data_IF_856422471814
#
_entry.id   IF_856422471814
#
_cell.length_a   1.000
_cell.length_b   1.000
_cell.length_c   1.000
_cell.angle_alpha   90.00
_cell.angle_beta   90.00
_cell.angle_gamma   90.00
#
_symmetry.space_group_name_H-M   'P 1'
#
loop_
_entity.id
_entity.type
_entity.pdbx_description
1 polymer ?
#
# COMPACT_ATOMS: atom_id res chain seq x y z
N UNK A 1 35.72 -75.29 17.11
CA UNK A 1 35.28 -73.73 16.68
C UNK A 1 34.01 -73.27 16.17
N UNK A 2 33.30 -72.87 16.86
CA UNK A 2 31.74 -72.66 16.65
C UNK A 2 31.89 -71.41 16.45
N UNK A 3 31.54 -71.04 15.63
CA UNK A 3 30.80 -69.18 15.02
C UNK A 3 29.57 -69.35 14.97
N UNK A 4 29.27 -68.09 15.64
CA UNK A 4 28.03 -67.67 15.64
C UNK A 4 27.59 -66.47 14.79
N UNK A 5 26.74 -66.31 14.15
CA UNK A 5 26.19 -65.48 13.52
C UNK A 5 25.02 -64.48 13.80
N UNK A 6 25.35 -62.88 14.22
CA UNK A 6 24.73 -62.54 14.38
C UNK A 6 24.18 -61.47 13.51
N UNK A 7 22.26 -61.38 13.05
CA UNK A 7 21.89 -60.77 12.51
C UNK A 7 21.54 -59.44 12.88
N UNK A 8 22.49 -58.49 12.54
CA UNK A 8 21.78 -57.18 12.58
C UNK A 8 20.14 -56.89 11.71
N UNK A 9 19.16 -56.46 12.70
CA UNK A 9 17.79 -55.97 12.09
C UNK A 9 18.47 -54.45 12.01
N UNK A 10 18.70 -53.83 10.84
CA UNK A 10 18.41 -52.02 10.83
C UNK A 10 17.14 -51.87 10.57
N UNK A 11 16.25 -50.46 12.04
CA UNK A 11 15.30 -50.38 11.85
C UNK A 11 15.47 -49.13 11.26
N UNK A 12 14.62 -48.77 9.63
CA UNK A 12 14.49 -47.92 9.28
C UNK A 12 13.72 -46.83 9.78
N UNK A 13 13.70 -45.68 10.93
CA UNK A 13 12.70 -44.92 10.92
C UNK A 13 12.61 -43.89 10.41
N UNK A 14 11.39 -44.10 9.30
CA UNK A 14 10.67 -43.29 8.72
C UNK A 14 10.24 -42.17 9.47
N UNK A 15 11.23 -41.10 9.15
CA UNK A 15 11.18 -39.25 10.11
C UNK A 15 9.88 -39.31 8.97
N UNK A 16 8.70 -39.03 9.44
CA UNK A 16 7.55 -38.43 8.60
C UNK A 16 8.03 -36.81 9.02
N UNK A 17 8.15 -36.30 8.07
CA UNK A 17 8.41 -34.77 8.24
C UNK A 17 6.77 -34.04 8.54
N UNK A 18 6.91 -33.89 10.05
CA UNK A 18 6.01 -33.65 10.74
C UNK A 18 5.67 -32.06 9.74
N UNK A 19 4.73 -32.12 9.46
CA UNK A 19 3.50 -30.68 8.35
C UNK A 19 3.64 -29.76 9.23
N UNK A 20 4.26 -28.83 9.36
CA UNK A 20 4.35 -27.48 10.00
C UNK A 20 2.67 -27.24 9.91
N UNK A 21 2.08 -26.70 11.75
CA UNK A 21 0.88 -26.13 11.94
C UNK A 21 0.98 -25.26 10.47
N UNK A 22 1.54 -24.26 10.06
CA UNK A 22 1.36 -23.53 9.53
C UNK A 22 0.85 -23.49 7.75
N UNK A 23 1.26 -24.73 7.49
CA UNK A 23 1.32 -25.20 6.18
C UNK A 23 0.18 -25.25 5.55
N UNK A 24 -0.99 -25.59 6.04
CA UNK A 24 -2.48 -25.73 5.65
C UNK A 24 -2.53 -24.06 5.57
N UNK A 25 -2.54 -23.25 6.23
CA UNK A 25 -2.68 -21.77 6.36
C UNK A 25 -1.69 -21.12 5.19
N UNK A 26 -0.59 -21.34 5.15
CA UNK A 26 0.43 -21.70 4.28
C UNK A 26 -0.17 -21.51 2.41
N UNK A 27 -0.78 -22.76 2.33
CA UNK A 27 -1.33 -23.28 1.20
C UNK A 27 -2.64 -22.69 0.53
N UNK A 28 -3.94 -22.28 1.68
CA UNK A 28 -4.99 -21.52 1.24
C UNK A 28 -4.10 -20.16 1.23
N UNK A 29 -3.51 -19.81 1.73
CA UNK A 29 -2.92 -18.27 1.31
C UNK A 29 -2.37 -18.21 -0.46
N UNK A 30 -1.20 -19.14 -0.91
CA UNK A 30 -0.92 -19.04 -2.27
C UNK A 30 -2.41 -19.46 -3.11
N UNK A 31 -2.71 -20.55 -2.78
CA UNK A 31 -4.28 -20.47 -3.54
C UNK A 31 -5.32 -19.67 -3.49
N UNK A 32 -5.65 -18.54 -2.77
CA UNK A 32 -6.24 -17.35 -2.56
C UNK A 32 -5.34 -16.65 -3.71
N UNK A 33 -4.13 -16.09 -3.26
CA UNK A 33 -3.09 -15.38 -3.79
C UNK A 33 -2.64 -15.53 -5.60
N UNK A 34 -2.86 -16.87 -5.99
CA UNK A 34 -1.87 -17.56 -7.08
C UNK A 34 -2.85 -17.67 -8.64
N UNK A 35 -4.24 -17.36 -7.88
CA UNK A 35 -4.72 -17.75 -8.95
C UNK A 35 -6.22 -16.52 -8.88
N UNK A 36 -5.34 -15.21 -8.97
CA UNK A 36 -6.42 -14.14 -9.32
C UNK A 36 -7.19 -14.33 -10.51
N UNK A 37 -7.11 -15.22 -11.51
CA UNK A 37 -8.40 -15.45 -12.66
C UNK A 37 -9.16 -15.93 -12.37
N UNK A 38 -9.37 -16.66 -10.95
CA UNK A 38 -10.97 -17.83 -10.47
C UNK A 38 -11.39 -16.57 -9.06
N UNK A 39 -11.01 -15.76 -9.14
CA UNK A 39 -11.48 -14.97 -7.65
C UNK A 39 -12.61 -14.45 -8.06
N UNK A 40 -13.92 -14.13 -7.46
CA UNK A 40 -15.43 -14.03 -7.58
C UNK A 40 -15.01 -12.30 -7.84
N UNK A 41 -14.28 -11.32 -7.78
CA UNK A 41 -14.35 -10.02 -8.39
C UNK A 41 -12.66 -10.43 -8.47
N UNK A 42 -12.79 -9.47 -10.04
CA UNK A 42 -11.39 -8.96 -10.53
C UNK A 42 -11.57 -8.22 -11.68
N UNK A 43 -10.54 -6.81 -11.67
CA UNK A 43 -10.79 -6.08 -12.54
C UNK A 43 -9.06 -5.71 -12.63
N UNK A 44 -8.72 -5.82 -13.72
CA UNK A 44 -7.46 -5.18 -14.54
C UNK A 44 -7.71 -3.72 -15.50
N UNK A 45 -6.80 -2.67 -15.16
CA UNK A 45 -7.01 -1.64 -15.69
C UNK A 45 -7.85 -0.60 -15.07
N UNK A 46 -8.29 -0.64 -14.09
CA UNK A 46 -9.62 -0.73 -13.36
C UNK A 46 -9.49 1.21 -13.37
N UNK A 47 -10.84 1.87 -13.83
CA UNK A 47 -10.88 3.13 -14.05
C UNK A 47 -12.44 3.26 -13.02
N UNK A 48 -12.24 5.09 -12.66
CA UNK A 48 -13.77 5.38 -11.77
C UNK A 48 -14.79 5.31 -12.62
N UNK A 49 -15.95 6.26 -12.50
CA UNK A 49 -17.20 6.07 -13.52
C UNK A 49 -17.14 7.27 -14.01
N UNK A 50 -15.90 7.52 -14.36
CA UNK A 50 -16.14 8.92 -15.41
C UNK A 50 -14.95 8.38 -16.42
N UNK A 51 -14.17 7.17 -16.08
CA UNK A 51 -13.33 6.52 -17.44
C UNK A 51 -11.93 6.93 -17.22
N UNK A 52 -11.54 7.69 -15.63
CA UNK A 52 -10.20 7.84 -15.39
C UNK A 52 -9.84 6.69 -14.94
N UNK A 53 -8.06 6.37 -15.49
CA UNK A 53 -7.30 4.98 -14.69
C UNK A 53 -7.31 5.18 -13.33
N UNK A 54 -7.03 4.23 -12.48
CA UNK A 54 -6.97 4.24 -11.21
C UNK A 54 -5.11 3.96 -11.10
N UNK A 55 -4.33 4.79 -11.57
CA UNK A 55 -2.71 4.03 -11.38
C UNK A 55 -2.18 3.64 -9.39
N UNK A 56 -1.51 2.75 -9.53
CA UNK A 56 -1.28 3.13 -8.09
C UNK A 56 -2.22 3.08 -7.21
N UNK A 57 -3.51 3.05 -7.35
CA UNK A 57 -4.38 2.77 -6.71
C UNK A 57 -4.17 2.25 -5.10
N UNK A 58 -4.04 2.59 -3.83
CA UNK A 58 -4.34 2.14 -2.29
C UNK A 58 -5.54 2.24 -1.94
N UNK A 59 -6.03 1.10 -1.09
CA UNK A 59 -7.11 1.04 -0.61
C UNK A 59 -7.18 0.71 0.81
N UNK A 60 -8.37 1.53 1.44
CA UNK A 60 -8.08 1.38 3.04
C UNK A 60 -9.71 1.02 2.86
N UNK A 61 -10.28 0.19 4.36
CA UNK A 61 -11.93 0.26 4.31
C UNK A 61 -12.10 1.28 5.28
N UNK A 62 -13.20 1.92 4.86
CA UNK A 62 -14.10 3.05 5.89
C UNK A 62 -14.44 2.32 7.15
N UNK A 63 -13.65 3.37 8.24
CA UNK A 63 -13.85 2.96 9.90
C UNK A 63 -15.16 2.55 10.17
N UNK A 64 -16.16 3.05 9.93
CA UNK A 64 -17.28 2.99 10.06
C UNK A 64 -18.52 2.76 8.92
N UNK A 65 -18.34 1.81 8.15
CA UNK A 65 -19.22 1.75 6.97
C UNK A 65 -18.49 0.25 6.06
N UNK A 66 -19.20 -0.39 5.33
CA UNK A 66 -18.68 -1.14 4.46
C UNK A 66 -17.78 -0.96 3.12
N UNK A 67 -18.43 0.54 2.87
CA UNK A 67 -17.77 1.23 1.42
C UNK A 67 -15.96 0.97 2.22
N UNK A 68 -15.29 1.17 0.61
CA UNK A 68 -13.53 1.31 0.36
C UNK A 68 -13.37 2.54 -0.29
N UNK A 69 -12.51 3.06 0.45
CA UNK A 69 -11.38 4.62 0.08
C UNK A 69 -10.22 4.23 -0.99
N UNK A 70 -10.47 4.43 -2.02
CA UNK A 70 -9.13 4.48 -3.04
C UNK A 70 -8.84 6.19 -3.27
N UNK A 71 -7.36 5.84 -3.01
CA UNK A 71 -6.21 6.93 -3.75
C UNK A 71 -6.14 6.91 -4.66
N UNK A 72 -5.11 7.10 -5.76
CA UNK A 72 -4.65 7.34 -6.73
C UNK A 72 -4.39 7.98 -7.67
N UNK A 73 -3.77 8.11 -8.97
CA UNK A 73 -3.53 9.20 -9.26
C UNK A 73 -4.10 8.34 -11.17
N UNK A 74 -4.16 9.95 -11.68
CA UNK A 74 -4.11 9.90 -12.95
C UNK A 74 -3.68 10.97 -13.97
N UNK A 75 -3.15 10.21 -15.16
CA UNK A 75 -2.75 11.96 -16.07
C UNK A 75 -3.99 12.36 -16.78
N UNK A 76 -3.75 13.78 -16.45
CA UNK A 76 -4.98 14.46 -17.18
C UNK A 76 -3.97 15.60 -17.82
N UNK A 77 -4.10 15.55 -19.61
CA UNK A 77 -3.36 16.45 -20.42
C UNK A 77 -2.07 16.23 -19.96
N UNK A 78 -1.15 15.27 -19.84
CA UNK A 78 0.28 15.11 -19.49
C UNK A 78 0.80 15.53 -17.75
N UNK A 79 -0.42 15.75 -16.86
CA UNK A 79 -0.59 16.18 -15.48
C UNK A 79 -0.81 15.54 -14.68
N UNK A 80 -0.15 14.67 -13.63
CA UNK A 80 -0.58 14.10 -12.77
C UNK A 80 -1.42 14.55 -11.76
N UNK A 81 -2.46 13.68 -11.09
CA UNK A 81 -3.56 14.37 -10.07
C UNK A 81 -3.56 13.15 -9.26
N UNK A 82 -3.83 13.79 -7.90
CA UNK A 82 -3.99 12.58 -7.15
C UNK A 82 -5.33 12.23 -6.59
N UNK A 83 -6.24 11.65 -6.90
CA UNK A 83 -7.65 11.18 -6.58
C UNK A 83 -8.56 10.68 -5.54
N UNK A 84 -9.45 11.18 -5.09
CA UNK A 84 -10.49 10.20 -4.44
C UNK A 84 -11.24 9.55 -4.88
N UNK A 85 -11.67 7.93 -4.41
CA UNK A 85 -12.67 7.55 -4.84
C UNK A 85 -13.37 6.55 -3.90
N UNK A 86 -14.67 6.17 -4.19
CA UNK A 86 -15.56 5.61 -2.93
C UNK A 86 -15.79 3.62 -3.80
N UNK A 87 -15.60 2.89 -3.25
CA UNK A 87 -16.64 1.49 -3.91
C UNK A 87 -16.64 0.79 -2.96
N UNK A 88 -17.81 0.45 -3.18
CA UNK A 88 -18.55 -1.01 -2.39
C UNK A 88 -18.15 -2.19 -2.52
N UNK A 89 -17.82 -2.61 -3.48
CA UNK A 89 -17.14 -3.88 -4.28
C UNK A 89 -15.64 -4.06 -4.67
N UNK A 90 -15.21 -3.01 -4.30
CA UNK A 90 -13.54 -2.85 -4.88
C UNK A 90 -13.61 -2.80 -6.39
N UNK A 91 -14.45 -3.35 -7.44
CA UNK A 91 -14.54 -3.33 -8.56
C UNK A 91 -14.98 -2.39 -9.32
N UNK A 92 -16.49 -1.15 -8.51
CA UNK A 92 -16.88 -0.04 -9.28
C UNK A 92 -16.24 0.96 -8.45
N UNK A 93 -15.78 1.98 -9.03
CA UNK A 93 -15.15 3.25 -8.30
C UNK A 93 -15.76 4.10 -8.76
N UNK A 94 -16.98 5.28 -7.30
CA UNK A 94 -17.05 6.33 -7.94
C UNK A 94 -16.28 7.24 -7.06
N UNK A 95 -15.95 8.54 -8.27
CA UNK A 95 -15.09 9.54 -8.44
C UNK A 95 -15.44 10.58 -6.99
N UNK A 96 -14.93 11.04 -6.25
CA UNK A 96 -15.25 12.28 -5.27
C UNK A 96 -15.13 13.38 -5.77
N UNK A 97 -13.31 13.38 -5.46
CA UNK A 97 -12.43 14.60 -5.30
C UNK A 97 -11.52 14.62 -5.95
N UNK A 98 -10.03 15.24 -6.68
CA UNK A 98 -9.10 15.99 -6.76
C UNK A 98 -8.28 16.19 -5.64
N UNK A 99 -7.42 15.24 -4.73
CA UNK A 99 -6.43 15.64 -3.32
C UNK A 99 -5.77 16.84 -4.09
N UNK A 100 -4.93 16.38 -5.21
CA UNK A 100 -3.50 16.92 -5.10
C UNK A 100 -3.46 17.30 -6.87
N UNK A 101 -3.29 18.46 -6.92
CA UNK A 101 -3.12 18.87 -7.87
C UNK A 101 -1.40 18.72 -8.32
N UNK A 102 -0.65 18.16 -9.65
CA UNK A 102 0.99 17.38 -9.63
C UNK A 102 0.92 16.89 -8.80
N UNK A 103 0.41 16.06 -8.12
CA UNK A 103 0.54 14.54 -7.33
C UNK A 103 0.18 13.63 -8.27
N UNK A 104 1.14 12.87 -8.07
CA UNK A 104 1.47 11.16 -8.23
C UNK A 104 0.95 10.07 -6.92
N UNK A 105 0.88 8.52 -7.33
CA UNK A 105 1.61 7.66 -6.37
C UNK A 105 0.96 7.95 -5.19
N UNK A 106 0.08 8.50 -4.61
CA UNK A 106 -0.80 8.45 -3.32
C UNK A 106 -0.52 6.95 -2.38
N UNK A 107 -0.71 6.97 -1.12
CA UNK A 107 -0.87 6.07 -0.44
C UNK A 107 -1.91 6.91 0.87
N UNK A 108 -2.94 6.86 1.62
CA UNK A 108 -3.39 6.46 2.00
C UNK A 108 -3.75 5.93 3.96
N UNK A 109 -3.82 6.01 4.76
CA UNK A 109 -3.69 5.52 5.89
C UNK A 109 -4.80 6.73 7.55
N UNK A 110 -5.42 5.35 8.08
CA UNK A 110 -6.05 5.91 9.36
C UNK A 110 -5.04 6.51 10.46
N UNK A 111 -4.48 7.28 11.01
CA UNK A 111 -4.16 7.51 12.28
C UNK A 111 -4.62 6.84 13.57
N UNK A 112 -3.84 5.92 14.31
CA UNK A 112 -4.73 5.28 14.95
C UNK A 112 -4.60 6.21 16.58
N UNK A 113 -4.18 7.82 16.92
CA UNK A 113 -4.67 8.60 18.10
C UNK A 113 -5.49 9.36 17.44
N UNK A 114 -6.08 9.09 15.79
CA UNK A 114 -6.90 10.13 15.32
C UNK A 114 -7.93 9.14 14.20
N UNK A 115 -8.87 8.48 15.23
CA UNK A 115 -9.69 7.29 14.11
C UNK A 115 -10.57 7.81 13.24
N UNK A 116 -10.92 8.91 13.22
CA UNK A 116 -12.05 9.34 11.81
C UNK A 116 -11.70 10.36 11.11
N UNK A 117 -9.92 10.73 11.02
CA UNK A 117 -9.01 10.82 10.43
C UNK A 117 -8.07 10.28 9.61
N UNK A 118 -7.78 11.37 8.39
CA UNK A 118 -6.81 10.11 7.49
C UNK A 118 -5.62 10.88 6.74
N UNK A 119 -4.39 10.37 6.73
CA UNK A 119 -3.23 10.76 5.96
C UNK A 119 -3.07 10.43 4.50
N UNK A 120 -2.60 11.62 4.24
CA UNK A 120 -2.66 11.21 2.84
C UNK A 120 -1.40 11.23 2.56
N UNK A 121 -0.46 10.74 1.66
CA UNK A 121 0.82 11.21 1.45
C UNK A 121 1.39 10.71 -0.16
N UNK A 122 2.07 11.71 -0.93
CA UNK A 122 2.14 11.92 -1.80
C UNK A 122 3.41 11.83 -3.15
N UNK A 123 3.39 11.65 -4.34
CA UNK A 123 5.05 12.42 -4.76
C UNK A 123 4.53 13.49 -5.25
N UNK A 124 4.87 14.78 -5.20
CA UNK A 124 4.89 15.88 -5.50
C UNK A 124 5.06 16.74 -6.75
N UNK A 125 5.36 17.09 -7.58
CA UNK A 125 6.09 18.31 -8.92
C UNK A 125 5.41 19.69 -8.19
N UNK A 126 6.26 20.39 -8.48
CA UNK A 126 7.81 20.61 -9.06
C UNK A 126 8.67 20.00 -8.10
N UNK A 127 9.70 19.07 -8.57
CA UNK A 127 10.62 19.11 -7.33
C UNK A 127 10.39 17.76 -6.63
N UNK A 128 10.16 16.40 -7.30
CA UNK A 128 9.61 15.26 -7.27
C UNK A 128 9.81 14.98 -5.50
N UNK A 129 9.19 15.25 -4.57
CA UNK A 129 9.12 15.04 -3.53
C UNK A 129 8.31 14.42 -2.82
N UNK A 130 8.30 14.11 -1.02
CA UNK A 130 6.81 13.71 -0.42
C UNK A 130 6.35 14.77 0.04
N UNK A 131 5.03 14.51 -0.18
CA UNK A 131 4.11 16.04 0.80
C UNK A 131 2.85 15.14 0.86
N UNK A 132 2.77 15.31 2.59
CA UNK A 132 1.53 15.25 3.69
C UNK A 132 0.49 15.69 3.60
N UNK A 133 -0.63 15.38 3.43
CA UNK A 133 -2.20 15.74 4.10
C UNK A 133 -2.59 15.62 4.91
N UNK A 134 -3.35 16.09 6.45
CA UNK A 134 -4.18 15.56 6.69
C UNK A 134 -5.61 15.90 6.89
N UNK A 135 -6.12 14.91 7.23
CA UNK A 135 -8.21 15.27 6.60
C UNK A 135 -8.19 14.93 7.89
N UNK A 136 -9.06 15.89 9.30
CA UNK A 136 -9.30 15.19 10.10
C UNK A 136 -10.65 14.51 10.54
N UNK A 137 -11.56 14.60 9.37
CA UNK A 137 -12.63 13.95 8.91
C UNK A 137 -13.02 13.01 8.01
N UNK A 138 -13.63 12.53 7.82
CA UNK A 138 -14.22 11.72 6.56
C UNK A 138 -14.83 13.10 5.66
N UNK A 139 -15.16 14.15 6.04
CA UNK A 139 -16.37 15.51 5.63
C UNK A 139 -14.82 16.14 5.08
N UNK A 140 -13.60 16.05 5.69
CA UNK A 140 -13.06 16.81 5.70
C UNK A 140 -12.01 16.55 4.68
N UNK A 141 -11.60 15.02 4.41
CA UNK A 141 -11.29 14.14 3.11
C UNK A 141 -12.02 14.23 1.58
N UNK A 142 -13.37 14.21 1.77
CA UNK A 142 -14.29 14.10 0.68
C UNK A 142 -14.20 15.61 0.08
N UNK A 143 -14.39 16.75 0.74
CA UNK A 143 -14.11 18.29 0.52
C UNK A 143 -13.05 18.86 0.16
N UNK A 144 -11.76 17.25 0.06
CA UNK A 144 -10.22 18.00 0.10
C UNK A 144 -9.77 19.42 0.66
N UNK A 145 -10.34 19.63 2.52
CA UNK A 145 -10.03 20.25 3.17
C UNK A 145 -9.07 20.24 4.43
N UNK A 146 -7.74 19.55 3.98
CA UNK A 146 -6.63 19.68 4.97
C UNK A 146 -6.30 20.24 6.30
N UNK A 147 -6.58 19.82 6.94
CA UNK A 147 -5.91 20.68 8.73
C UNK A 147 -4.28 21.08 8.48
N UNK A 148 -3.50 20.35 8.07
CA UNK A 148 -2.22 20.46 7.93
C UNK A 148 -1.85 19.48 7.35
N UNK A 149 -0.65 20.16 6.35
CA UNK A 149 0.21 19.83 5.58
C UNK A 149 1.72 19.90 5.42
N UNK A 150 2.48 19.33 5.17
CA UNK A 150 4.14 19.40 5.15
C UNK A 150 4.81 19.14 3.71
N UNK A 151 5.64 19.34 2.97
CA UNK A 151 6.66 19.27 2.36
C UNK A 151 7.72 19.00 2.90
N UNK A 152 8.53 17.44 2.29
CA UNK A 152 9.72 17.31 2.84
C UNK A 152 10.33 17.36 1.93
N UNK A 153 11.68 18.37 2.13
CA UNK A 153 12.48 18.68 1.59
C UNK A 153 13.62 17.40 1.65
N UNK A 154 13.97 17.35 -0.14
CA UNK A 154 14.51 16.23 -0.41
C UNK A 154 16.27 16.21 0.17
N UNK A 155 16.62 15.30 0.35
CA UNK A 155 17.99 15.14 1.25
C UNK A 155 18.57 13.63 0.98
N UNK A 156 17.81 12.87 -0.01
CA UNK A 156 18.62 11.71 -0.36
C UNK A 156 19.03 11.93 -2.09
N UNK A 157 18.04 12.74 -2.68
CA UNK A 157 18.36 13.04 -4.21
C UNK A 157 18.17 14.46 -4.66
N UNK A 158 18.80 14.77 -5.50
CA UNK A 158 18.60 15.96 -6.16
C UNK A 158 17.78 16.15 -7.24
N UNK A 159 17.13 14.53 -7.51
CA UNK A 159 16.40 14.40 -8.66
C UNK A 159 14.52 14.13 -8.50
N UNK A 160 14.63 13.13 -7.41
CA UNK A 160 13.64 12.78 -7.13
C UNK A 160 13.24 11.66 -5.86
N UNK A 161 12.22 11.96 -4.82
CA UNK A 161 11.65 11.26 -3.62
C UNK A 161 10.83 11.01 -3.66
N UNK A 162 10.26 9.75 -3.69
CA UNK A 162 8.64 9.77 -3.90
C UNK A 162 8.69 8.27 -4.35
N UNK A 163 7.08 8.02 -4.54
CA UNK A 163 6.14 6.35 -4.29
C UNK A 163 6.41 6.34 -2.65
N UNK A 164 5.41 7.23 -2.02
CA UNK A 164 5.18 6.83 -0.67
C UNK A 164 4.60 5.47 -0.20
N UNK A 165 5.01 4.82 0.55
CA UNK A 165 4.22 4.44 1.57
C UNK A 165 4.10 4.18 2.91
N UNK A 166 3.28 4.17 3.79
CA UNK A 166 2.96 4.35 5.33
C UNK A 166 3.14 2.66 5.29
N UNK A 167 3.80 2.58 6.58
CA UNK A 167 3.78 1.01 7.20
C UNK A 167 3.28 1.58 8.71
N UNK A 168 2.56 0.17 9.01
CA UNK A 168 2.38 -0.06 10.38
C UNK A 168 1.05 0.51 10.34
N UNK A 169 0.62 1.28 11.69
CA UNK A 169 -0.57 1.63 12.46
C UNK A 169 0.17 3.49 12.85
N UNK A 170 0.07 4.23 11.92
CA UNK A 170 0.53 5.98 11.98
C UNK A 170 -0.14 6.29 13.48
N UNK A 171 0.46 7.47 13.73
CA UNK A 171 0.05 8.72 14.93
C UNK A 171 0.27 9.48 13.65
N UNK A 172 -0.33 10.84 14.29
CA UNK A 172 0.04 12.42 13.91
C UNK A 172 1.84 12.56 13.93
N UNK A 173 1.91 11.74 15.40
CA UNK A 173 3.31 12.42 15.69
C UNK A 173 4.68 10.88 15.27
N UNK A 174 3.84 10.18 14.46
CA UNK A 174 5.05 8.89 14.23
C UNK A 174 4.37 8.53 12.44
N UNK A 175 4.90 8.81 11.52
CA UNK A 175 4.51 8.19 10.54
C UNK A 175 5.71 7.26 9.93
N UNK A 176 6.13 6.41 9.86
CA UNK A 176 6.76 5.26 9.44
C UNK A 176 6.46 5.20 7.61
N UNK A 177 7.17 6.15 6.80
CA UNK A 177 7.07 6.19 5.22
C UNK A 177 7.99 5.45 4.45
N UNK A 178 8.14 4.23 3.87
CA UNK A 178 9.00 3.63 2.60
C UNK A 178 8.52 4.86 1.51
N UNK A 179 9.74 5.40 0.97
CA UNK A 179 9.54 5.48 -0.31
C UNK A 179 11.05 5.27 -1.15
N UNK A 180 10.95 6.00 -2.54
CA UNK A 180 11.81 5.33 -3.43
C UNK A 180 12.55 7.08 -3.32
N UNK A 181 14.11 6.98 -4.11
CA UNK A 181 14.62 7.44 -4.08
C UNK A 181 15.87 7.79 -5.52
N UNK A 182 16.16 8.68 -6.34
CA UNK A 182 17.01 8.67 -7.31
C UNK A 182 18.22 8.92 -7.18
N UNK A 183 19.17 7.76 -6.62
CA UNK A 183 20.45 7.94 -6.09
C UNK A 183 21.84 8.25 -7.22
N UNK A 184 21.95 9.53 -7.09
CA UNK A 184 23.06 10.24 -8.44
C UNK A 184 22.15 10.47 -9.66
N UNK A 185 20.69 10.60 -9.42
CA UNK A 185 19.87 10.53 -10.61
C UNK A 185 20.25 9.51 -11.72
N UNK A 186 20.45 8.31 -10.89
CA UNK A 186 20.58 7.19 -12.24
C UNK A 186 19.68 6.19 -11.69
N UNK A 187 19.83 6.03 -10.34
CA UNK A 187 19.39 4.38 -9.94
C UNK A 187 18.68 4.67 -8.67
N UNK A 188 17.65 3.66 -8.86
CA UNK A 188 15.82 3.71 -7.98
C UNK A 188 16.49 3.36 -6.67
N UNK A 189 16.38 3.79 -5.63
CA UNK A 189 16.79 3.28 -4.46
C UNK A 189 15.75 3.10 -3.20
N UNK A 190 15.55 2.30 -2.56
CA UNK A 190 14.40 2.07 -1.52
C UNK A 190 15.27 2.96 -0.32
N UNK A 191 14.26 4.06 0.53
CA UNK A 191 14.37 4.60 1.72
C UNK A 191 13.53 4.51 2.80
N UNK A 192 13.50 5.06 3.93
CA UNK A 192 12.33 4.51 5.15
C UNK A 192 13.30 5.61 6.06
N UNK A 193 11.89 6.63 6.18
CA UNK A 193 12.20 7.24 7.44
C UNK A 193 10.51 7.48 7.91
N UNK A 194 10.88 8.18 9.37
CA UNK A 194 9.59 8.76 10.04
C UNK A 194 9.31 10.13 10.18
N UNK A 195 8.36 10.66 9.88
CA UNK A 195 8.08 11.80 10.01
C UNK A 195 7.08 12.32 10.70
N UNK A 196 6.29 13.52 11.12
CA UNK A 196 5.41 13.71 12.74
C UNK A 196 5.24 15.47 11.32
N UNK A 197 3.59 15.75 12.22
CA UNK A 197 3.06 16.41 11.61
C UNK A 197 2.86 18.04 12.84
#
# INVERSE_FOLDING_TARGET
MWSIIFVLISSISTLTHAQSPSDDARHKLVALIGNVRQADGRRYSSRDHLGNTMDCVKIIKRTDSEEFIGVYHTYINGVPRVNLALSDDLLHWTWLRELAYFGSQPTIAVPSDQPQGYIVVWEQEPNNHLRFAYYPTWSDLQAGTSQKTYSVPRTLSRCAEGTPNIYGQPTLNNIDVGFHFYDNCIVDRQARATFEF
#
